data_IF_927658727258
#
_entry.id   IF_927658727258
#
_cell.length_a   1.000
_cell.length_b   1.000
_cell.length_c   1.000
_cell.angle_alpha   90.00
_cell.angle_beta   90.00
_cell.angle_gamma   90.00
#
_symmetry.space_group_name_H-M   'P 1'
#
loop_
_entity.id
_entity.type
_entity.pdbx_description
1 polymer ?
#
# COMPACT_ATOMS: atom_id res chain seq x y z
N UNK A 1 3.66 -25.58 -9.15
CA UNK A 1 3.35 -24.74 -10.53
C UNK A 1 4.28 -24.69 -11.67
N UNK A 2 3.79 -24.78 -12.74
CA UNK A 2 4.79 -24.96 -14.24
C UNK A 2 5.44 -23.37 -14.43
N UNK A 3 6.59 -23.36 -14.22
CA UNK A 3 7.34 -22.69 -14.44
C UNK A 3 8.33 -22.38 -16.26
N UNK A 4 7.63 -21.67 -16.44
CA UNK A 4 7.26 -21.67 -18.14
C UNK A 4 8.41 -20.74 -18.46
N UNK A 5 9.79 -21.24 -17.62
CA UNK A 5 10.82 -20.22 -17.91
C UNK A 5 11.15 -19.16 -17.06
N UNK A 6 9.67 -18.75 -16.51
CA UNK A 6 9.56 -17.63 -15.42
C UNK A 6 10.35 -18.12 -14.37
N UNK A 7 11.25 -17.40 -13.66
CA UNK A 7 12.11 -17.72 -12.18
C UNK A 7 10.92 -16.81 -11.19
N UNK A 8 10.89 -17.39 -9.97
CA UNK A 8 10.13 -17.44 -8.95
C UNK A 8 10.46 -16.41 -8.61
N UNK A 9 11.49 -15.70 -8.48
CA UNK A 9 12.46 -14.30 -7.77
C UNK A 9 11.21 -13.41 -8.76
N UNK A 10 11.09 -13.59 -9.84
CA UNK A 10 10.36 -12.64 -10.76
C UNK A 10 9.05 -12.38 -9.86
N UNK A 11 8.32 -13.26 -9.62
CA UNK A 11 7.50 -12.91 -8.38
C UNK A 11 7.13 -11.76 -7.78
N UNK A 12 7.97 -11.65 -6.54
CA UNK A 12 7.73 -10.48 -5.63
C UNK A 12 8.36 -9.20 -6.45
N UNK A 13 9.18 -9.40 -7.96
CA UNK A 13 9.12 -7.38 -8.72
C UNK A 13 8.17 -7.41 -9.21
N UNK A 14 6.91 -8.28 -9.50
CA UNK A 14 6.20 -7.73 -9.82
C UNK A 14 5.29 -6.64 -9.72
N UNK A 15 5.25 -6.51 -7.84
CA UNK A 15 5.10 -5.62 -7.43
C UNK A 15 5.03 -4.25 -7.35
N UNK A 16 6.16 -3.71 -7.32
CA UNK A 16 7.12 -2.60 -7.39
C UNK A 16 7.02 -2.26 -8.89
N UNK A 17 6.57 -3.18 -10.41
CA UNK A 17 6.76 -3.03 -11.59
C UNK A 17 5.00 -2.34 -11.66
N UNK A 18 4.18 -2.74 -10.88
CA UNK A 18 2.51 -2.45 -10.56
C UNK A 18 2.54 -1.54 -10.31
N UNK A 19 3.32 -1.09 -9.07
CA UNK A 19 3.33 0.62 -8.89
C UNK A 19 3.64 1.50 -9.86
N UNK A 20 5.07 1.03 -10.70
CA UNK A 20 5.91 2.07 -11.68
C UNK A 20 4.64 2.50 -12.72
N UNK A 21 3.57 1.36 -13.23
CA UNK A 21 2.67 1.32 -14.33
C UNK A 21 1.47 2.36 -13.82
N UNK A 22 1.12 1.73 -12.76
CA UNK A 22 -0.67 2.18 -12.17
C UNK A 22 -0.28 3.71 -11.42
N UNK A 23 0.89 4.17 -10.91
CA UNK A 23 0.93 5.08 -10.48
C UNK A 23 0.97 6.43 -11.20
N UNK A 24 1.50 6.56 -12.23
CA UNK A 24 0.85 7.66 -13.41
C UNK A 24 -0.99 7.64 -13.65
N UNK A 25 -1.29 6.44 -13.70
CA UNK A 25 -2.57 6.24 -14.40
C UNK A 25 -3.47 6.53 -13.04
N UNK A 26 -3.24 6.41 -12.00
CA UNK A 26 -4.15 6.87 -10.71
C UNK A 26 -3.58 8.31 -10.60
N UNK A 27 -2.66 9.16 -10.56
CA UNK A 27 -2.26 10.63 -10.71
C UNK A 27 -3.18 11.04 -11.60
N UNK A 28 -2.81 10.82 -12.82
CA UNK A 28 -3.22 11.59 -14.08
C UNK A 28 -4.23 11.57 -14.92
N UNK A 29 -4.48 10.35 -14.68
CA UNK A 29 -6.53 9.62 -15.11
C UNK A 29 -7.33 10.17 -13.91
N UNK A 30 -7.41 9.12 -13.43
CA UNK A 30 -7.99 8.71 -12.00
C UNK A 30 -8.11 9.50 -11.34
N UNK A 31 -7.54 10.76 -11.01
CA UNK A 31 -7.54 11.82 -9.67
C UNK A 31 -8.27 13.10 -10.84
N UNK A 32 -7.53 13.51 -11.63
CA UNK A 32 -8.46 14.54 -12.44
C UNK A 32 -9.98 13.84 -12.85
N UNK A 33 -10.07 12.73 -13.32
CA UNK A 33 -11.84 12.38 -13.66
C UNK A 33 -12.51 12.13 -12.57
N UNK A 34 -12.01 11.86 -10.87
CA UNK A 34 -12.91 12.50 -10.11
C UNK A 34 -13.06 13.44 -9.81
N UNK A 35 -12.35 14.61 -9.91
CA UNK A 35 -12.34 16.30 -9.97
C UNK A 35 -13.40 16.55 -10.95
N UNK A 36 -12.86 15.95 -11.83
CA UNK A 36 -14.27 16.46 -13.07
C UNK A 36 -15.67 15.92 -12.76
N UNK A 37 -15.77 14.79 -12.36
CA UNK A 37 -17.32 14.26 -11.75
C UNK A 37 -17.38 15.39 -10.35
N UNK A 38 -16.82 16.27 -9.60
CA UNK A 38 -16.52 16.52 -8.08
C UNK A 38 -17.07 15.67 -7.20
N UNK A 39 -16.78 14.68 -7.25
CA UNK A 39 -16.80 13.51 -5.97
C UNK A 39 -15.46 14.09 -5.19
N UNK A 40 -15.79 14.94 -3.98
CA UNK A 40 -14.15 14.99 -3.08
C UNK A 40 -13.75 13.24 -2.76
N UNK A 41 -12.30 13.01 -2.89
CA UNK A 41 -11.86 11.71 -2.66
C UNK A 41 -10.58 12.39 -1.83
N UNK A 42 -11.09 12.53 -0.11
CA UNK A 42 -9.83 12.73 0.67
C UNK A 42 -9.11 11.81 1.16
N UNK A 43 -7.68 12.40 1.23
CA UNK A 43 -6.81 11.08 1.59
C UNK A 43 -7.36 9.95 2.62
N UNK A 44 -8.01 10.30 3.63
CA UNK A 44 -8.57 8.93 4.34
C UNK A 44 -9.51 8.04 3.72
N UNK A 45 -10.18 8.55 2.56
CA UNK A 45 -10.90 8.11 1.83
C UNK A 45 -10.51 7.11 1.02
N UNK A 46 -9.14 7.66 0.42
CA UNK A 46 -8.13 6.86 -0.51
C UNK A 46 -7.60 5.45 0.14
N UNK A 47 -7.18 5.84 1.68
CA UNK A 47 -6.52 4.97 2.92
C UNK A 47 -7.59 3.33 2.50
N UNK A 48 -8.70 3.88 2.60
CA UNK A 48 -9.81 2.23 3.32
C UNK A 48 -10.16 1.84 1.73
N UNK A 49 -9.91 3.03 0.27
CA UNK A 49 -10.29 2.13 -0.48
C UNK A 49 -9.14 1.25 -0.93
N UNK A 50 -7.43 1.78 -0.42
CA UNK A 50 -6.19 0.91 -0.19
C UNK A 50 -6.61 -0.35 0.30
N UNK A 51 -6.91 -0.30 1.20
CA UNK A 51 -7.06 -1.42 2.34
C UNK A 51 -8.08 -2.09 1.34
N UNK A 52 -9.73 -1.73 0.82
CA UNK A 52 -10.75 -2.83 0.66
C UNK A 52 -10.32 -3.56 -0.58
N UNK A 53 -9.20 -3.08 -1.81
CA UNK A 53 -8.29 -3.44 -2.95
C UNK A 53 -7.41 -4.26 -2.12
N UNK A 54 -7.34 -4.30 -1.29
CA UNK A 54 -5.53 -5.59 -1.02
C UNK A 54 -6.44 -6.42 -0.12
N UNK A 55 -7.74 -6.42 0.46
CA UNK A 55 -8.71 -7.68 0.65
C UNK A 55 -9.22 -7.79 -0.52
N UNK A 56 -9.65 -7.37 -1.87
CA UNK A 56 -9.99 -8.37 -3.18
C UNK A 56 -8.54 -8.87 -3.63
N UNK A 57 -7.60 -8.47 -3.35
CA UNK A 57 -6.02 -9.15 -3.82
C UNK A 57 -5.89 -10.52 -3.05
N UNK A 58 -6.28 -10.18 -1.82
CA UNK A 58 -6.34 -11.64 -1.09
C UNK A 58 -7.60 -12.52 -1.33
N UNK A 59 -8.76 -12.24 -1.90
CA UNK A 59 -9.60 -12.92 -2.07
C UNK A 59 -9.14 -13.85 -3.13
N UNK A 60 -8.84 -12.79 -4.47
CA UNK A 60 -8.04 -13.55 -5.84
C UNK A 60 -7.52 -14.47 -5.26
N UNK A 61 -6.09 -14.44 -4.53
CA UNK A 61 -5.33 -15.06 -3.83
C UNK A 61 -5.42 -16.33 -3.20
N UNK A 62 -7.00 -16.39 -2.69
CA UNK A 62 -7.21 -17.46 -2.06
C UNK A 62 -8.07 -18.35 -3.43
N UNK A 63 -8.87 -17.62 -4.08
CA UNK A 63 -9.40 -18.36 -5.21
C UNK A 63 -8.59 -19.03 -6.39
N UNK A 64 -7.15 -18.59 -6.27
CA UNK A 64 -6.64 -18.91 -6.98
C UNK A 64 -5.95 -19.91 -6.63
N UNK A 65 -5.06 -20.22 -5.14
CA UNK A 65 -5.13 -21.12 -4.38
C UNK A 65 -5.84 -22.14 -4.71
N UNK A 66 -7.47 -22.18 -3.99
CA UNK A 66 -8.43 -22.97 -4.37
C UNK A 66 -8.52 -23.48 -5.81
N UNK A 67 -8.37 -23.00 -7.17
CA UNK A 67 -7.94 -23.78 -7.98
C UNK A 67 -6.66 -24.59 -8.12
N UNK A 68 -5.35 -23.87 -7.69
CA UNK A 68 -4.18 -24.87 -7.02
C UNK A 68 -4.47 -26.13 -6.45
N UNK A 69 -5.32 -25.89 -5.84
CA UNK A 69 -5.42 -27.46 -4.55
C UNK A 69 -6.64 -28.03 -5.37
N UNK A 70 -7.35 -27.64 -7.11
CA UNK A 70 -8.46 -28.77 -7.34
C UNK A 70 -7.67 -29.42 -8.86
N UNK A 71 -6.73 -28.50 -9.10
CA UNK A 71 -5.97 -28.99 -10.20
C UNK A 71 -4.90 -30.08 -9.60
N UNK A 72 -4.62 -31.19 -10.63
CA UNK A 72 -3.90 -32.43 -10.42
C UNK A 72 -1.99 -32.39 -10.31
N UNK A 73 -1.66 -33.34 -9.88
CA UNK A 73 -1.53 -34.83 -9.66
C UNK A 73 -1.77 -34.90 -8.55
N UNK A 74 -1.70 -33.76 -7.47
CA UNK A 74 -2.00 -33.77 -5.67
C UNK A 74 -2.62 -32.83 -5.46
N UNK A 75 -4.55 -33.01 -4.60
CA UNK A 75 -4.98 -32.06 -4.73
C UNK A 75 -4.80 -31.69 -3.10
N UNK A 76 -4.72 -31.58 -2.28
CA UNK A 76 -4.86 -31.43 -0.67
C UNK A 76 -3.19 -31.04 -0.19
N UNK A 77 -2.43 -31.88 -0.81
CA UNK A 77 -0.80 -32.09 -0.73
C UNK A 77 -0.23 -31.45 -1.87
N UNK A 78 0.06 -30.39 -2.62
CA UNK A 78 1.01 -29.98 -3.77
C UNK A 78 2.40 -30.88 -3.38
N UNK A 79 2.62 -31.23 -4.64
CA UNK A 79 4.06 -32.06 -4.27
C UNK A 79 3.81 -33.38 -3.24
N UNK A 80 2.86 -34.10 -3.52
CA UNK A 80 2.78 -35.60 -2.80
C UNK A 80 3.47 -36.27 -4.20
N UNK A 81 4.18 -38.13 -3.43
CA UNK A 81 4.70 -38.78 -4.36
C UNK A 81 4.54 -39.34 -5.42
N UNK A 82 3.17 -39.23 -6.20
CA UNK A 82 2.36 -39.30 -7.08
C UNK A 82 2.53 -37.49 -8.41
N UNK A 83 3.73 -36.58 -7.65
CA UNK A 83 3.73 -35.84 -8.60
C UNK A 83 5.57 -35.72 -9.44
N UNK A 84 5.82 -37.06 -8.99
CA UNK A 84 6.85 -37.27 -9.61
C UNK A 84 6.60 -38.25 -10.44
N UNK A 85 6.87 -37.50 -12.12
CA UNK A 85 6.88 -38.10 -13.53
C UNK A 85 7.39 -39.14 -13.44
N UNK A 86 7.51 -40.12 -14.30
CA UNK A 86 8.28 -41.40 -14.53
C UNK A 86 10.10 -41.19 -14.56
N UNK A 87 10.51 -39.77 -14.68
CA UNK A 87 11.80 -39.17 -14.96
C UNK A 87 12.64 -38.81 -13.57
N UNK A 88 11.66 -38.92 -12.11
CA UNK A 88 11.86 -38.38 -11.36
C UNK A 88 11.95 -36.82 -11.17
N UNK A 89 11.25 -35.97 -11.92
CA UNK A 89 10.89 -34.49 -12.17
C UNK A 89 9.38 -34.57 -11.56
N UNK A 90 9.37 -33.28 -10.40
CA UNK A 90 8.45 -33.42 -9.93
C UNK A 90 6.95 -32.32 -10.80
N UNK A 91 5.99 -33.08 -11.61
CA UNK A 91 5.26 -32.58 -12.55
C UNK A 91 4.35 -31.35 -11.74
N UNK A 92 4.62 -30.40 -11.46
CA UNK A 92 4.27 -29.41 -10.86
C UNK A 92 2.60 -29.15 -11.37
N UNK A 93 1.52 -28.62 -10.64
CA UNK A 93 0.22 -28.34 -11.19
C UNK A 93 0.42 -27.30 -12.15
N UNK A 94 -0.57 -27.38 -13.36
CA UNK A 94 -0.69 -26.70 -14.56
C UNK A 94 -1.31 -25.53 -14.81
N UNK A 95 -1.04 -24.99 -13.10
CA UNK A 95 -1.45 -23.22 -13.33
C UNK A 95 -0.42 -22.85 -13.62
N UNK A 96 -0.72 -21.77 -14.71
CA UNK A 96 0.10 -20.73 -15.40
C UNK A 96 0.57 -19.44 -14.58
N UNK A 97 1.59 -19.74 -13.90
CA UNK A 97 2.35 -18.30 -12.78
C UNK A 97 1.63 -17.17 -13.35
N UNK A 98 1.35 -16.70 -14.49
CA UNK A 98 0.90 -15.14 -14.56
C UNK A 98 -0.91 -15.58 -13.77
N UNK A 99 -1.20 -16.08 -13.38
CA UNK A 99 -2.87 -16.22 -13.26
C UNK A 99 -2.67 -15.69 -11.50
N UNK A 100 -1.05 -15.91 -11.10
CA UNK A 100 -0.99 -15.29 -9.41
C UNK A 100 -0.07 -14.06 -9.64
N UNK A 101 0.04 -13.34 -10.72
CA UNK A 101 0.43 -12.20 -11.18
C UNK A 101 -0.68 -11.01 -10.67
N UNK A 102 -1.41 -11.52 -11.04
CA UNK A 102 -2.99 -10.69 -10.87
C UNK A 102 -3.23 -9.95 -9.71
N UNK A 103 -2.48 -11.11 -8.51
CA UNK A 103 -3.00 -11.17 -7.17
C UNK A 103 -1.55 -9.70 -6.50
N UNK A 104 -0.67 -10.16 -6.81
CA UNK A 104 0.34 -8.79 -6.67
C UNK A 104 0.01 -7.33 -8.00
N UNK A 105 -0.59 -7.26 -8.96
CA UNK A 105 -0.94 -6.29 -9.51
C UNK A 105 -1.89 -5.52 -8.55
N UNK A 106 -3.03 -6.13 -8.30
CA UNK A 106 -4.01 -5.68 -6.78
C UNK A 106 -3.35 -4.80 -5.86
N UNK A 107 -1.84 -6.24 -5.12
CA UNK A 107 -1.41 -5.34 -3.83
C UNK A 107 -1.13 -4.17 -4.44
N UNK A 108 -0.08 -3.76 -5.45
CA UNK A 108 0.36 -2.51 -5.89
C UNK A 108 -0.52 -2.18 -6.38
N UNK A 109 -1.67 -1.97 -6.79
CA UNK A 109 -2.88 -1.00 -5.96
C UNK A 109 -3.50 -0.41 -5.13
N UNK A 110 -3.18 -1.41 -4.40
CA UNK A 110 -3.57 -1.27 -3.11
C UNK A 110 -2.67 -0.31 -2.14
N UNK A 111 -1.48 -0.61 -2.80
CA UNK A 111 0.06 0.39 -1.92
C UNK A 111 -0.25 1.79 -2.29
N UNK A 112 -0.37 2.10 -3.88
CA UNK A 112 -0.84 3.69 -3.80
C UNK A 112 -1.47 4.20 -3.30
N UNK A 113 -2.93 3.41 -2.39
CA UNK A 113 -3.66 4.22 -1.95
C UNK A 113 -3.32 4.33 -0.46
N UNK A 114 -3.19 3.79 -0.24
CA UNK A 114 -2.63 2.91 1.11
C UNK A 114 -1.89 4.15 1.64
N UNK A 115 -0.22 3.35 1.01
CA UNK A 115 1.20 3.61 1.67
C UNK A 115 1.35 4.51 0.91
N UNK A 116 1.05 4.93 -0.42
CA UNK A 116 2.02 6.63 -0.51
C UNK A 116 1.25 7.30 -0.17
N UNK A 117 -0.83 7.31 -0.21
CA UNK A 117 -1.14 8.82 0.07
C UNK A 117 -1.03 8.63 1.57
N UNK A 118 -0.94 7.33 2.78
CA UNK A 118 -0.74 7.67 3.69
C UNK A 118 0.49 8.50 4.09
N UNK A 119 1.47 7.98 3.62
CA UNK A 119 2.89 9.04 3.64
C UNK A 119 3.03 10.08 3.22
N UNK A 120 2.34 10.64 1.85
CA UNK A 120 1.81 12.14 1.85
C UNK A 120 1.15 13.04 2.69
N UNK A 121 0.10 12.18 2.90
CA UNK A 121 -0.49 12.86 3.93
C UNK A 121 0.04 13.33 5.19
N UNK A 122 0.98 12.34 6.13
CA UNK A 122 1.55 11.91 7.28
C UNK A 122 2.56 13.32 7.04
N UNK A 123 3.28 13.77 5.89
CA UNK A 123 4.37 14.41 5.81
C UNK A 123 3.66 15.67 4.98
N UNK A 124 2.68 15.85 4.95
CA UNK A 124 2.25 17.51 4.60
C UNK A 124 1.22 17.83 5.97
N UNK A 125 0.96 16.53 6.93
CA UNK A 125 0.62 17.22 8.35
C UNK A 125 1.99 17.43 9.43
N UNK A 126 3.01 17.04 9.08
CA UNK A 126 4.00 16.84 9.90
C UNK A 126 4.81 18.44 9.95
N UNK A 127 4.65 18.80 11.10
CA UNK A 127 5.77 20.03 10.98
C UNK A 127 6.99 19.95 10.82
N UNK A 128 7.83 20.91 10.16
CA UNK A 128 8.88 20.74 9.29
C UNK A 128 10.50 20.55 9.65
N UNK A 129 10.47 20.50 11.58
CA UNK A 129 11.37 19.63 11.83
C UNK A 129 10.93 18.27 12.37
N UNK A 130 9.56 17.71 12.14
CA UNK A 130 9.45 16.83 12.65
C UNK A 130 9.63 15.52 11.27
N UNK A 131 9.47 15.82 10.10
CA UNK A 131 9.18 15.28 8.42
C UNK A 131 9.75 13.66 9.05
N UNK A 132 11.28 13.92 9.16
CA UNK A 132 12.14 12.48 9.62
C UNK A 132 11.18 11.44 10.56
N UNK A 133 10.66 12.52 11.79
CA UNK A 133 10.14 11.44 12.82
C UNK A 133 8.90 10.27 12.41
N UNK A 134 8.54 11.54 11.70
CA UNK A 134 7.27 10.82 11.10
C UNK A 134 7.42 9.69 10.34
N UNK A 135 8.85 9.77 8.97
CA UNK A 135 8.71 8.86 8.41
C UNK A 135 9.08 7.32 8.80
N UNK A 136 10.05 7.88 10.03
CA UNK A 136 10.52 6.78 10.82
C UNK A 136 9.54 5.73 11.47
N UNK A 137 8.51 6.68 12.19
CA UNK A 137 7.31 5.99 12.65
C UNK A 137 6.52 5.05 11.50
N UNK A 138 6.42 5.61 9.96
CA UNK A 138 5.81 4.77 9.05
C UNK A 138 6.83 3.92 8.55
N UNK A 139 7.76 3.88 8.86
CA UNK A 139 8.46 2.55 8.85
C UNK A 139 8.85 1.78 9.64
N UNK A 140 8.43 1.90 11.17
CA UNK A 140 8.29 1.16 12.12
C UNK A 140 6.73 0.30 11.96
N UNK A 141 5.95 0.90 11.34
CA UNK A 141 5.09 0.20 10.94
C UNK A 141 4.93 -0.80 9.56
N UNK A 142 6.35 -0.72 9.32
CA UNK A 142 6.46 -1.71 8.32
C UNK A 142 7.21 -3.39 8.73
N UNK A 143 8.49 -2.89 9.89
CA UNK A 143 8.78 -3.06 11.16
C UNK A 143 7.62 -4.22 11.23
N UNK A 144 7.06 -3.56 11.63
CA UNK A 144 5.84 -4.74 12.57
C UNK A 144 4.87 -5.46 11.97
N UNK A 145 4.69 -5.21 10.43
CA UNK A 145 4.06 -5.84 9.30
C UNK A 145 4.80 -6.87 9.25
N UNK A 146 6.35 -6.76 8.88
CA UNK A 146 7.04 -8.40 8.77
C UNK A 146 6.94 -8.96 9.52
N UNK A 147 7.40 -8.04 11.11
CA UNK A 147 7.45 -9.37 12.21
C UNK A 147 5.81 -10.46 12.23
N UNK A 148 4.96 -9.64 12.04
CA UNK A 148 4.43 -10.62 12.33
C UNK A 148 3.72 -11.41 11.00
N UNK A 149 3.80 -10.89 9.73
CA UNK A 149 4.34 -11.76 8.56
C UNK A 149 5.36 -13.23 9.21
N UNK A 150 6.25 -12.85 9.80
CA UNK A 150 7.26 -14.19 10.39
C UNK A 150 6.48 -15.22 11.31
N UNK A 151 5.97 -14.57 12.46
CA UNK A 151 5.19 -14.74 13.31
C UNK A 151 3.88 -15.82 12.71
N UNK A 152 3.55 -15.38 11.58
CA UNK A 152 2.29 -15.94 10.37
C UNK A 152 3.23 -17.78 10.28
N UNK A 153 4.62 -17.66 9.72
CA UNK A 153 5.31 -18.87 9.38
C UNK A 153 4.81 -20.28 9.31
N UNK A 154 4.68 -20.60 11.03
CA UNK A 154 4.14 -22.14 11.61
C UNK A 154 2.30 -22.50 10.87
N UNK A 155 1.66 -21.38 10.05
CA UNK A 155 0.66 -21.13 9.69
C UNK A 155 0.75 -21.73 8.21
N UNK A 156 1.81 -21.45 7.66
CA UNK A 156 2.02 -21.71 6.45
C UNK A 156 2.02 -23.25 5.60
N UNK A 157 1.20 -24.37 6.39
CA UNK A 157 1.17 -25.46 5.85
C UNK A 157 0.04 -25.48 4.84
N UNK A 158 -0.05 -26.61 3.91
CA UNK A 158 -0.84 -26.99 3.02
C UNK A 158 -1.84 -27.74 4.26
N UNK A 159 -3.32 -27.82 3.88
CA UNK A 159 -4.28 -26.98 3.23
C UNK A 159 -4.82 -25.59 3.64
N UNK A 160 -4.14 -25.00 5.02
CA UNK A 160 -3.97 -23.90 5.68
C UNK A 160 -3.45 -22.70 5.07
N UNK A 161 -2.82 -22.90 4.40
CA UNK A 161 -2.65 -21.85 3.53
C UNK A 161 -3.78 -20.77 2.43
N UNK A 162 -4.70 -21.69 2.27
CA UNK A 162 -6.03 -20.55 1.98
C UNK A 162 -6.42 -20.30 2.98
N UNK A 163 -6.91 -20.51 4.29
CA UNK A 163 -7.29 -19.89 5.46
C UNK A 163 -6.31 -19.16 5.51
N UNK A 164 -5.52 -18.74 5.18
CA UNK A 164 -4.71 -17.53 5.64
C UNK A 164 -5.03 -16.63 4.36
N UNK A 165 -5.16 -16.84 3.42
CA UNK A 165 -5.66 -15.66 2.37
C UNK A 165 -6.94 -15.10 2.70
N UNK A 166 -7.91 -16.17 3.29
CA UNK A 166 -9.06 -15.87 3.72
C UNK A 166 -9.04 -15.18 5.01
N UNK A 167 -8.00 -15.02 5.95
CA UNK A 167 -7.94 -14.45 7.19
C UNK A 167 -7.35 -13.12 6.79
N UNK A 168 -6.68 -12.71 6.11
CA UNK A 168 -5.74 -11.79 5.82
C UNK A 168 -7.09 -11.29 4.52
N UNK A 169 -7.88 -11.45 3.73
CA UNK A 169 -9.23 -10.65 3.32
C UNK A 169 -10.05 -10.31 4.55
N UNK A 170 -10.43 -10.82 4.91
CA UNK A 170 -11.52 -10.81 6.03
C UNK A 170 -10.31 -9.59 6.69
N UNK A 171 -9.32 -9.39 7.43
CA UNK A 171 -8.94 -8.71 8.22
C UNK A 171 -8.30 -7.77 7.48
N UNK A 172 -8.03 -7.24 6.38
CA UNK A 172 -8.06 -6.12 5.61
C UNK A 172 -9.28 -5.74 5.46
N UNK A 173 -10.28 -5.93 5.09
CA UNK A 173 -11.67 -5.66 4.81
C UNK A 173 -12.25 -4.45 6.36
N UNK A 174 -11.93 -5.45 7.25
CA UNK A 174 -12.79 -5.01 8.68
C UNK A 174 -11.72 -4.02 8.92
N UNK A 175 -10.20 -4.13 8.82
CA UNK A 175 -9.95 -2.97 9.40
C UNK A 175 -9.48 -1.73 8.36
N UNK A 176 -10.09 -1.77 7.06
CA UNK A 176 -10.25 -0.53 6.32
C UNK A 176 -11.45 0.06 6.65
N UNK A 177 -12.45 -1.03 6.76
CA UNK A 177 -13.63 -0.08 7.65
C UNK A 177 -13.63 0.51 9.02
N UNK A 178 -13.07 0.07 9.71
CA UNK A 178 -12.56 0.31 11.27
C UNK A 178 -11.61 2.20 11.38
N UNK A 179 -11.05 2.10 10.10
CA UNK A 179 -10.26 2.82 9.48
C UNK A 179 -11.11 4.18 9.47
N UNK A 180 -12.20 3.81 8.35
CA UNK A 180 -13.33 4.94 8.20
C UNK A 180 -13.89 5.10 9.07
N UNK A 181 -14.68 4.41 10.33
CA UNK A 181 -15.50 4.87 11.29
C UNK A 181 -14.68 5.48 12.23
N UNK A 182 -13.31 5.10 12.31
CA UNK A 182 -12.36 6.58 13.41
C UNK A 182 -12.05 7.28 13.28
N UNK A 183 -11.68 7.27 11.72
CA UNK A 183 -11.33 8.42 11.04
C UNK A 183 -11.97 9.33 9.67
N UNK A 184 -12.69 9.09 10.12
CA UNK A 184 -13.77 9.98 9.21
C UNK A 184 -14.13 11.39 9.49
N UNK A 185 -14.16 11.53 10.64
CA UNK A 185 -14.43 13.19 11.11
C UNK A 185 -13.03 13.66 10.64
N UNK A 186 -11.44 13.11 10.75
CA UNK A 186 -10.69 13.92 10.35
C UNK A 186 -10.68 14.34 8.87
N UNK A 187 -11.50 13.93 8.21
CA UNK A 187 -11.64 14.45 6.61
C UNK A 187 -13.19 15.55 6.97
N UNK A 188 -13.67 16.04 7.62
CA UNK A 188 -14.24 17.28 8.07
C UNK A 188 -13.30 18.03 8.53
N UNK A 189 -12.87 17.50 9.45
CA UNK A 189 -11.33 18.64 9.82
C UNK A 189 -10.05 19.03 8.29
N UNK A 190 -10.15 18.03 8.11
CA UNK A 190 -9.35 18.39 7.15
C UNK A 190 -9.78 19.57 6.18
N UNK A 191 -10.84 20.23 5.58
CA UNK A 191 -11.39 21.63 4.85
C UNK A 191 -10.68 22.62 5.87
N UNK A 192 -10.69 22.49 7.11
CA UNK A 192 -10.41 23.43 8.19
C UNK A 192 -9.07 23.78 7.83
N UNK A 193 -8.40 22.66 8.59
CA UNK A 193 -6.65 22.68 8.41
C UNK A 193 -6.20 23.71 6.71
N UNK A 194 -7.04 22.79 5.75
CA UNK A 194 -6.42 23.24 4.51
C UNK A 194 -6.76 24.72 4.54
N UNK A 195 -7.46 25.43 5.15
CA UNK A 195 -8.06 27.04 5.04
C UNK A 195 -6.57 27.53 6.20
N UNK A 196 -6.82 27.04 7.29
CA UNK A 196 -5.63 27.60 7.90
C UNK A 196 -4.46 28.04 7.56
N UNK A 197 -3.71 27.13 6.80
CA UNK A 197 -2.74 26.78 6.09
C UNK A 197 -2.70 28.17 4.89
N UNK A 198 -3.92 28.15 3.86
CA UNK A 198 -4.17 29.25 3.16
C UNK A 198 -4.07 30.45 3.44
N UNK A 199 -4.56 30.51 4.84
CA UNK A 199 -4.38 31.78 5.58
C UNK A 199 -2.78 32.24 6.37
N UNK A 200 -2.48 31.09 6.76
CA UNK A 200 -0.71 31.76 7.11
C UNK A 200 -0.24 32.35 5.95
N UNK A 201 -0.06 31.34 5.08
CA UNK A 201 0.29 31.89 3.23
C UNK A 201 0.12 32.99 2.86
N UNK A 202 -1.08 33.42 3.03
CA UNK A 202 -1.30 34.88 2.76
C UNK A 202 -0.72 36.16 3.24
N UNK A 203 -0.64 35.89 5.07
CA UNK A 203 0.20 36.65 5.44
C UNK A 203 1.57 36.63 6.17
N UNK A 204 2.56 37.81 5.47
CA UNK A 204 3.89 37.36 5.91
C UNK A 204 4.28 37.82 6.74
N UNK A 205 3.54 38.32 7.66
CA UNK A 205 3.94 39.06 9.51
C UNK A 205 3.93 37.47 10.03
N UNK A 206 2.97 36.27 9.84
CA UNK A 206 3.04 35.20 10.42
C UNK A 206 4.32 33.94 10.23
N UNK A 207 4.57 34.21 8.96
CA UNK A 207 5.60 33.62 8.20
C UNK A 207 7.00 33.62 9.38
N UNK A 208 6.98 34.95 10.18
CA UNK A 208 8.46 34.82 10.49
C UNK A 208 8.41 34.68 11.79
N UNK A 209 7.01 33.90 12.77
CA UNK A 209 6.84 34.14 14.02
C UNK A 209 7.56 32.39 14.62
N UNK A 210 8.60 31.59 13.53
CA UNK A 210 8.59 30.59 14.05
C UNK A 210 10.53 30.51 13.45
N UNK A 211 10.94 31.19 13.66
CA UNK A 211 12.54 31.36 14.01
C UNK A 211 12.99 32.49 14.55
N UNK A 212 13.10 31.70 16.02
CA UNK A 212 13.71 32.54 17.28
C UNK A 212 15.19 33.10 16.36
N UNK A 213 15.26 34.58 15.78
CA UNK A 213 16.42 35.49 14.56
C UNK A 213 16.84 35.96 16.05
N UNK A 214 18.03 34.96 16.57
CA UNK A 214 19.46 35.36 17.10
C UNK A 214 20.54 34.74 16.07
N UNK A 215 21.27 36.00 15.64
CA UNK A 215 22.16 35.99 14.26
C UNK A 215 22.05 36.87 13.66
N UNK A 216 22.23 38.33 14.34
CA UNK A 216 22.65 39.36 12.93
C UNK A 216 22.50 39.38 12.02
N UNK A 217 21.88 40.28 11.21
CA UNK A 217 21.26 40.80 9.87
C UNK A 217 22.12 42.55 9.90
N UNK A 218 23.55 42.69 10.16
CA UNK A 218 23.80 44.56 9.73
C UNK A 218 22.96 44.71 8.39
N UNK A 219 22.39 45.45 7.87
CA UNK A 219 21.90 46.63 6.77
C UNK A 219 23.42 46.94 7.08
N UNK A 220 23.72 47.30 5.94
CA UNK A 220 24.99 48.11 5.22
C UNK A 220 23.91 48.76 4.44
N UNK A 221 23.07 50.20 4.83
CA UNK A 221 22.40 51.19 4.65
C UNK A 221 23.33 51.86 3.14
N UNK A 222 22.11 51.64 2.39
CA UNK A 222 22.64 52.19 1.30
C UNK A 222 21.97 53.66 1.50
N UNK A 223 22.66 54.66 2.01
CA UNK A 223 22.60 56.08 1.40
C UNK A 223 23.31 56.62 -0.14
N UNK A 224 22.77 56.98 -0.47
CA UNK A 224 23.43 57.90 -2.05
C UNK A 224 23.73 59.36 -1.23
N UNK A 225 24.20 60.17 -2.39
CA UNK A 225 24.80 61.43 -2.53
C UNK A 225 25.93 61.72 -1.74
#
# INVERSE_FOLDING_TARGET
>A
MANHGIPNDLMQNFDPIAIIVFLPLVDQVLMPFLRKHKIPFPPINRIVAGFWIASLAMVYAAVIQYYIYQSGPCYDHPLCPAAEGADGAIVGNNIHIAAQTGAYMLIGISEIFASVTGLEYAYTKAPPSMKSFVQAMYLLTNAFGSAISEALNPVLYDPAIQWMYVGLAVSSFIAGGVIYILFRHLNESEDQMNQLDQDYDKVPTLRHSSVPGDGTVELHEAEKV
#
